data_IF_951403658716
#
_entry.id   IF_951403658716
#
_cell.length_a   1.000
_cell.length_b   1.000
_cell.length_c   1.000
_cell.angle_alpha   90.00
_cell.angle_beta   90.00
_cell.angle_gamma   90.00
#
_symmetry.space_group_name_H-M   'P 1'
#
loop_
_entity.id
_entity.type
_entity.pdbx_description
1 polymer ?
#
# COMPACT_ATOMS: atom_id res chain seq x y z
N UNK A 1 46.15 -23.84 -0.06
CA UNK A 1 46.01 -24.80 0.44
C UNK A 1 44.95 -24.73 1.35
N UNK A 2 43.70 -24.61 1.70
CA UNK A 2 42.54 -24.47 2.90
C UNK A 2 41.59 -24.93 1.79
N UNK A 3 41.45 -26.34 2.35
CA UNK A 3 40.18 -27.17 1.66
C UNK A 3 39.15 -26.67 2.17
N UNK A 4 38.16 -25.88 1.33
CA UNK A 4 36.80 -26.00 2.08
C UNK A 4 35.78 -27.33 1.08
N UNK A 5 35.23 -28.03 2.69
CA UNK A 5 34.81 -29.18 2.11
C UNK A 5 33.26 -28.80 1.64
N UNK A 6 33.28 -29.68 0.41
CA UNK A 6 32.31 -29.40 -0.41
C UNK A 6 30.93 -30.27 0.19
N UNK A 7 29.84 -29.03 -0.12
CA UNK A 7 28.89 -28.99 0.33
C UNK A 7 27.88 -30.25 -0.42
N UNK A 8 27.77 -31.28 -0.05
CA UNK A 8 27.21 -32.15 -1.40
C UNK A 8 25.62 -31.14 -2.14
N UNK A 9 25.29 -31.74 -3.32
CA UNK A 9 23.86 -31.20 -3.24
C UNK A 9 22.89 -32.24 -2.99
N UNK A 10 22.13 -31.36 -2.11
CA UNK A 10 20.52 -32.17 -1.54
C UNK A 10 20.20 -32.94 -2.93
N UNK A 11 19.70 -34.11 -2.83
CA UNK A 11 18.85 -34.74 -3.89
C UNK A 11 17.11 -34.29 -3.45
N UNK A 12 16.83 -33.96 -4.52
CA UNK A 12 15.34 -33.79 -5.47
C UNK A 12 14.46 -34.13 -4.17
N UNK A 13 13.13 -33.24 -4.26
CA UNK A 13 11.84 -33.50 -3.91
C UNK A 13 11.18 -32.90 -5.38
N UNK A 14 10.40 -33.91 -5.98
CA UNK A 14 9.94 -33.72 -7.21
C UNK A 14 8.41 -33.19 -6.69
N UNK A 15 7.81 -32.39 -7.78
CA UNK A 15 6.76 -31.62 -6.88
C UNK A 15 5.51 -31.75 -6.89
N UNK A 16 5.09 -33.76 -7.44
CA UNK A 16 4.48 -34.46 -7.91
C UNK A 16 3.32 -34.74 -6.88
N UNK A 17 3.01 -34.18 -5.63
CA UNK A 17 2.77 -34.86 -4.39
C UNK A 17 2.27 -33.92 -3.62
N UNK A 18 0.75 -32.83 -4.22
CA UNK A 18 0.25 -32.12 -3.17
C UNK A 18 -0.93 -32.48 -4.00
N UNK A 19 -1.96 -32.95 -3.80
CA UNK A 19 -3.56 -33.27 -3.94
C UNK A 19 -4.33 -32.33 -2.74
N UNK A 20 -4.85 -31.14 -3.08
CA UNK A 20 -5.57 -30.84 -2.77
C UNK A 20 -5.95 -29.52 -2.39
N UNK A 21 -6.47 -28.70 -4.05
CA UNK A 21 -6.69 -27.41 -4.27
C UNK A 21 -7.63 -27.59 -5.16
N UNK A 22 -8.48 -28.55 -5.59
CA UNK A 22 -9.71 -29.19 -6.47
C UNK A 22 -10.84 -28.30 -5.91
N UNK A 23 -11.26 -27.64 -5.05
CA UNK A 23 -12.29 -27.41 -4.18
C UNK A 23 -12.77 -26.01 -4.09
N UNK A 24 -11.82 -24.97 -4.95
CA UNK A 24 -11.88 -23.14 -4.54
C UNK A 24 -13.28 -22.83 -5.79
N UNK A 25 -13.86 -23.70 -6.53
CA UNK A 25 -14.82 -23.50 -7.36
C UNK A 25 -16.05 -23.15 -7.21
N UNK A 26 -16.05 -23.75 -5.71
CA UNK A 26 -17.59 -23.19 -4.93
C UNK A 26 -18.30 -21.94 -4.64
N UNK A 27 -16.98 -21.02 -4.23
CA UNK A 27 -17.13 -19.55 -4.05
C UNK A 27 -18.21 -18.67 -5.01
N UNK A 28 -19.40 -19.49 -5.73
CA UNK A 28 -19.84 -18.39 -6.56
C UNK A 28 -21.53 -18.54 -6.47
N UNK A 29 -21.59 -17.36 -5.02
CA UNK A 29 -22.68 -16.82 -4.41
C UNK A 29 -22.41 -15.69 -3.97
N UNK A 30 -21.52 -14.56 -4.77
CA UNK A 30 -22.08 -13.03 -4.50
C UNK A 30 -21.61 -12.21 -5.18
N UNK A 31 -22.47 -12.36 -6.55
CA UNK A 31 -22.53 -11.78 -7.79
C UNK A 31 -24.17 -11.29 -7.42
N UNK A 32 -24.65 -10.56 -6.67
CA UNK A 32 -25.98 -9.33 -7.26
C UNK A 32 -25.64 -7.80 -6.68
N UNK A 33 -25.50 -7.06 -7.51
CA UNK A 33 -26.06 -5.85 -7.96
C UNK A 33 -26.85 -5.47 -6.59
N UNK A 34 -26.75 -4.35 -6.20
CA UNK A 34 -26.87 -2.94 -7.07
C UNK A 34 -27.61 -2.60 -6.23
N UNK A 35 -27.67 -0.89 -6.45
CA UNK A 35 -28.41 -0.22 -5.82
C UNK A 35 -28.92 0.07 -4.29
N UNK A 36 -28.46 1.23 -3.49
CA UNK A 36 -29.73 2.11 -2.55
C UNK A 36 -29.44 1.29 -0.93
N UNK A 37 -28.48 1.81 -0.34
CA UNK A 37 -28.28 2.33 1.62
C UNK A 37 -28.01 3.74 1.88
N UNK A 38 -27.37 4.55 0.70
CA UNK A 38 -27.50 6.10 1.32
C UNK A 38 -28.34 7.22 1.32
N UNK A 39 -29.33 6.30 0.87
CA UNK A 39 -30.56 7.42 0.69
C UNK A 39 -31.75 7.55 1.66
N UNK A 40 -31.23 6.74 3.26
CA UNK A 40 -32.02 7.07 3.91
C UNK A 40 -31.58 8.16 4.89
N UNK A 41 -30.24 8.30 5.19
CA UNK A 41 -29.87 9.45 6.29
C UNK A 41 -29.95 10.57 5.88
N UNK A 42 -30.68 11.09 4.50
CA UNK A 42 -30.61 13.21 4.43
C UNK A 42 -32.53 13.12 4.48
N UNK A 43 -33.18 12.01 4.91
CA UNK A 43 -34.46 12.78 4.77
C UNK A 43 -35.25 13.07 5.98
N UNK A 44 -34.71 13.58 6.82
CA UNK A 44 -35.46 13.70 8.52
C UNK A 44 -34.54 14.86 9.52
N UNK A 45 -34.97 16.44 8.78
CA UNK A 45 -34.23 17.06 9.44
C UNK A 45 -35.34 17.29 10.90
N UNK A 46 -34.97 18.44 11.43
CA UNK A 46 -35.58 19.20 12.49
C UNK A 46 -35.91 18.33 13.79
N UNK A 47 -35.23 18.39 15.18
CA UNK A 47 -35.97 18.94 15.96
C UNK A 47 -35.09 19.61 17.08
N UNK A 48 -35.57 21.09 16.65
CA UNK A 48 -35.17 22.37 17.91
C UNK A 48 -35.49 21.90 19.28
N UNK A 49 -35.26 22.11 20.44
CA UNK A 49 -34.94 22.24 21.48
C UNK A 49 -34.46 22.44 22.71
N UNK A 50 -34.90 23.68 22.82
CA UNK A 50 -34.08 24.39 24.36
C UNK A 50 -34.21 23.84 25.28
N UNK A 51 -34.07 23.33 26.22
CA UNK A 51 -34.33 23.68 27.89
C UNK A 51 -32.87 23.95 28.17
N UNK A 52 -32.15 25.37 27.85
CA UNK A 52 -31.41 25.83 29.35
C UNK A 52 -31.32 25.44 30.59
N UNK A 53 -31.02 25.53 31.99
CA UNK A 53 -31.28 25.30 33.29
C UNK A 53 -31.77 23.89 33.84
N UNK A 54 -30.48 23.54 34.49
CA UNK A 54 -30.58 23.03 35.51
C UNK A 54 -29.17 23.14 36.21
N UNK A 55 -29.06 23.49 37.66
CA UNK A 55 -27.85 23.34 38.58
C UNK A 55 -26.14 22.86 38.14
N UNK A 56 -25.39 24.23 38.29
CA UNK A 56 -24.50 24.33 39.18
C UNK A 56 -24.67 23.07 40.04
N UNK A 57 -23.34 22.60 39.82
CA UNK A 57 -22.41 21.47 40.90
C UNK A 57 -21.06 21.84 40.54
N UNK A 58 -20.59 22.49 40.88
CA UNK A 58 -19.19 22.70 41.27
C UNK A 58 -18.66 21.67 42.51
N UNK A 59 -17.72 20.36 41.92
CA UNK A 59 -17.23 19.54 43.25
C UNK A 59 -16.17 20.34 43.38
N UNK A 60 -16.09 21.32 44.74
CA UNK A 60 -15.30 21.44 45.18
C UNK A 60 -14.49 20.69 46.06
N UNK A 61 -13.42 21.00 46.67
CA UNK A 61 -12.34 20.28 47.53
C UNK A 61 -11.86 18.73 47.23
N UNK A 62 -10.69 19.10 46.05
CA UNK A 62 -9.72 18.46 46.79
C UNK A 62 -9.67 17.32 47.93
N UNK A 63 -9.25 15.98 47.01
CA UNK A 63 -7.67 15.61 47.42
C UNK A 63 -7.00 14.33 47.48
N UNK A 64 -6.53 14.13 46.88
CA UNK A 64 -5.51 12.63 46.86
C UNK A 64 -5.80 11.65 46.10
N UNK A 65 -5.62 12.02 44.27
CA UNK A 65 -4.62 10.98 43.86
C UNK A 65 -3.77 11.78 42.65
N UNK A 66 -2.33 11.43 42.73
CA UNK A 66 -1.37 12.45 42.37
C UNK A 66 -1.51 12.24 40.44
N UNK A 67 -1.97 13.42 40.31
CA UNK A 67 -2.01 13.77 38.96
C UNK A 67 -0.36 13.83 38.24
N UNK A 68 0.28 13.34 38.97
CA UNK A 68 1.39 13.41 38.31
C UNK A 68 1.51 12.04 37.40
N UNK A 69 0.63 11.04 37.28
CA UNK A 69 0.64 9.34 36.47
C UNK A 69 -0.35 10.10 35.02
N UNK A 70 0.09 11.41 34.62
CA UNK A 70 -0.24 12.06 33.08
C UNK A 70 0.69 11.78 32.20
N UNK A 71 0.95 11.17 31.83
CA UNK A 71 1.37 10.75 30.65
C UNK A 71 2.73 10.96 30.56
N UNK A 72 3.69 10.71 31.01
CA UNK A 72 5.10 10.49 30.51
C UNK A 72 5.26 9.13 29.74
N UNK A 73 4.19 8.74 28.72
CA UNK A 73 4.39 8.04 28.02
C UNK A 73 5.31 8.72 26.56
N UNK A 74 6.78 8.63 27.29
CA UNK A 74 7.97 8.71 26.38
C UNK A 74 8.06 7.78 24.95
N UNK A 75 7.64 8.22 23.85
CA UNK A 75 7.48 7.44 23.02
C UNK A 75 9.45 6.58 22.71
N UNK A 76 8.61 5.13 22.95
CA UNK A 76 9.97 4.23 23.17
C UNK A 76 10.33 4.19 21.45
N UNK A 77 10.88 5.59 20.86
CA UNK A 77 11.66 5.15 19.18
C UNK A 77 13.07 6.21 19.69
N UNK A 78 13.73 5.59 19.53
CA UNK A 78 14.54 6.15 19.14
C UNK A 78 15.85 7.46 20.00
N UNK A 79 15.82 6.96 21.06
CA UNK A 79 16.36 7.86 22.41
C UNK A 79 17.99 8.44 21.57
N UNK A 80 18.33 7.80 20.80
CA UNK A 80 19.91 8.43 19.94
C UNK A 80 19.85 9.50 18.98
N UNK A 81 20.40 10.45 19.02
CA UNK A 81 20.54 11.64 18.58
C UNK A 81 21.16 11.04 16.81
N UNK A 82 21.86 10.43 16.60
CA UNK A 82 22.15 9.50 16.05
C UNK A 82 20.57 9.34 15.13
N UNK A 83 19.95 8.11 16.00
CA UNK A 83 18.80 7.18 15.35
C UNK A 83 17.54 8.55 15.11
N UNK A 84 17.34 9.28 15.50
CA UNK A 84 16.66 10.79 15.95
C UNK A 84 16.83 10.96 13.70
N UNK A 85 18.05 11.62 13.52
CA UNK A 85 18.37 11.82 12.55
C UNK A 85 17.90 10.97 11.47
N UNK A 86 18.42 10.03 11.58
CA UNK A 86 18.17 8.81 10.57
C UNK A 86 16.43 8.75 10.13
N UNK A 87 15.76 8.66 11.23
CA UNK A 87 14.43 8.90 11.23
C UNK A 87 13.99 9.58 10.67
N UNK A 88 14.17 10.62 10.43
CA UNK A 88 14.21 11.81 9.64
C UNK A 88 14.21 12.16 8.47
N UNK A 89 15.65 11.68 8.13
CA UNK A 89 16.05 11.17 7.05
C UNK A 89 14.90 10.68 6.07
N UNK A 90 14.74 9.22 6.45
CA UNK A 90 14.19 7.69 6.71
C UNK A 90 12.86 8.45 6.14
N UNK A 91 12.04 9.37 6.75
CA UNK A 91 10.30 9.49 6.48
C UNK A 91 10.78 10.36 5.18
N UNK A 92 11.72 11.47 4.60
CA UNK A 92 11.44 12.47 4.12
C UNK A 92 12.00 11.46 2.27
N UNK A 93 12.97 10.50 2.68
CA UNK A 93 13.05 10.06 1.77
C UNK A 93 11.97 8.99 1.52
N UNK A 94 11.90 8.81 1.97
CA UNK A 94 10.22 7.61 1.99
C UNK A 94 9.16 8.15 1.28
N UNK A 95 8.54 9.05 1.44
CA UNK A 95 7.44 10.01 1.23
C UNK A 95 7.72 10.55 -0.47
N UNK A 96 9.16 10.94 -1.06
CA UNK A 96 9.57 10.77 -2.26
C UNK A 96 9.27 9.43 -2.83
N UNK A 97 9.98 8.70 -2.66
CA UNK A 97 9.59 7.57 -3.12
C UNK A 97 8.65 6.63 -3.00
N UNK A 98 7.50 7.28 -2.21
CA UNK A 98 6.40 6.75 -2.40
C UNK A 98 5.61 7.57 -3.64
N UNK A 99 5.84 8.90 -4.08
CA UNK A 99 5.38 9.49 -4.62
C UNK A 99 5.45 9.11 -6.26
N UNK A 100 6.81 8.63 -6.50
CA UNK A 100 7.31 7.83 -7.47
C UNK A 100 6.64 6.46 -8.20
N UNK A 101 6.95 6.00 -6.72
CA UNK A 101 6.65 4.33 -6.47
C UNK A 101 4.70 4.52 -7.65
N UNK A 102 4.07 5.04 -6.88
CA UNK A 102 2.70 5.70 -7.20
C UNK A 102 2.41 5.68 -8.66
N UNK A 103 3.31 6.79 -9.06
CA UNK A 103 3.12 7.40 -10.00
C UNK A 103 3.52 6.32 -11.20
N UNK A 104 4.25 5.51 -11.30
CA UNK A 104 4.54 4.20 -11.83
C UNK A 104 3.73 3.03 -11.96
N UNK A 105 3.10 3.15 -10.81
CA UNK A 105 1.94 2.11 -10.50
C UNK A 105 0.86 2.51 -11.34
N UNK A 106 0.28 3.49 -11.25
CA UNK A 106 -0.88 4.41 -12.16
C UNK A 106 -0.46 4.11 -13.43
N UNK A 107 0.77 4.41 -14.25
CA UNK A 107 1.20 3.95 -15.39
C UNK A 107 1.01 2.56 -16.22
N UNK A 108 1.16 1.86 -15.35
CA UNK A 108 1.27 0.51 -15.51
C UNK A 108 0.04 -0.26 -15.52
N UNK A 109 -0.94 0.34 -14.62
CA UNK A 109 -2.28 -0.27 -14.47
C UNK A 109 -3.09 0.47 -15.76
N UNK A 110 -2.70 2.03 -16.34
CA UNK A 110 -2.99 2.48 -17.65
C UNK A 110 -3.25 1.60 -18.88
N UNK A 111 -1.76 1.33 -18.99
CA UNK A 111 -1.27 0.23 -20.17
C UNK A 111 -1.97 -0.86 -20.00
N UNK A 112 -1.97 -1.71 -18.60
CA UNK A 112 -2.60 -3.09 -18.71
C UNK A 112 -4.32 -2.62 -19.26
N UNK A 113 -4.37 -1.48 -18.21
CA UNK A 113 -5.93 -1.81 -19.06
C UNK A 113 -6.25 -1.35 -20.18
N UNK A 114 -5.84 -0.41 -21.14
CA UNK A 114 -5.76 -0.10 -22.53
C UNK A 114 -5.21 -1.43 -23.11
N UNK A 115 -4.69 -2.37 -22.97
CA UNK A 115 -4.01 -3.88 -23.48
C UNK A 115 -5.56 -4.49 -23.42
N UNK A 116 -6.30 -4.40 -21.99
CA UNK A 116 -7.48 -5.52 -22.02
C UNK A 116 -8.46 -4.68 -23.26
N UNK A 117 -8.65 -3.14 -23.27
CA UNK A 117 -9.73 -2.95 -23.96
C UNK A 117 -9.52 -3.18 -25.57
N UNK A 118 -7.89 -3.65 -25.75
CA UNK A 118 -7.71 -3.47 -27.31
C UNK A 118 -7.37 -2.37 -27.91
N UNK A 119 -7.15 -0.98 -27.51
CA UNK A 119 -6.73 -0.14 -28.27
C UNK A 119 -5.08 0.63 -28.48
N UNK A 120 -5.02 -0.31 -29.57
CA UNK A 120 -3.21 -0.03 -29.39
C UNK A 120 -2.65 0.92 -29.59
N UNK A 121 -3.56 1.93 -29.92
CA UNK A 121 -2.59 3.46 -30.02
C UNK A 121 -2.85 3.62 -28.42
N UNK A 122 -3.76 3.71 -28.01
CA UNK A 122 -3.88 4.06 -26.06
C UNK A 122 -2.98 3.53 -25.84
N UNK A 123 -2.79 2.25 -25.73
CA UNK A 123 -1.30 1.16 -25.28
C UNK A 123 0.01 1.68 -25.81
N UNK A 124 -0.04 2.09 -27.17
CA UNK A 124 1.24 2.13 -27.33
C UNK A 124 1.89 3.95 -26.76
N UNK A 125 0.88 4.65 -26.66
CA UNK A 125 1.14 5.66 -25.80
C UNK A 125 1.50 6.32 -24.28
N UNK A 126 0.72 5.01 -24.36
CA UNK A 126 1.03 5.23 -22.04
C UNK A 126 2.29 4.34 -21.59
N UNK A 127 2.52 3.08 -22.91
CA UNK A 127 3.39 2.52 -22.75
C UNK A 127 4.88 3.39 -22.67
N UNK A 128 5.03 4.63 -24.13
CA UNK A 128 5.94 5.34 -24.26
C UNK A 128 6.36 6.15 -22.87
N UNK A 129 5.00 6.78 -22.17
CA UNK A 129 4.79 7.42 -21.26
C UNK A 129 5.79 6.41 -20.11
N UNK A 130 5.49 5.39 -19.53
CA UNK A 130 5.83 4.19 -18.61
C UNK A 130 7.25 4.29 -19.07
N UNK A 131 7.87 4.25 -19.69
CA UNK A 131 9.18 3.61 -20.25
C UNK A 131 9.74 4.90 -19.95
N UNK A 132 9.60 6.19 -20.17
CA UNK A 132 10.29 7.09 -19.63
C UNK A 132 10.93 7.42 -18.53
N UNK A 133 9.20 6.65 -17.40
CA UNK A 133 9.23 7.06 -15.87
C UNK A 133 10.04 6.26 -15.44
N UNK A 134 10.38 5.17 -15.99
CA UNK A 134 10.75 3.71 -15.44
C UNK A 134 12.28 4.22 -15.26
N UNK A 135 12.73 4.38 -16.84
CA UNK A 135 13.96 5.20 -16.58
C UNK A 135 14.40 6.30 -15.66
N UNK A 136 13.54 6.95 -15.78
CA UNK A 136 13.84 8.61 -14.85
C UNK A 136 13.95 8.09 -13.45
N UNK A 137 13.21 6.84 -12.56
CA UNK A 137 13.08 6.59 -11.25
C UNK A 137 14.45 5.89 -11.15
N UNK A 138 15.07 4.70 -12.36
CA UNK A 138 16.37 4.45 -11.86
C UNK A 138 17.05 5.52 -12.11
N UNK A 139 17.25 6.55 -12.71
CA UNK A 139 18.18 7.74 -12.25
C UNK A 139 18.70 8.32 -11.35
N UNK A 140 16.77 8.79 -10.66
CA UNK A 140 16.49 8.64 -9.01
C UNK A 140 17.30 7.76 -8.26
N UNK A 141 17.42 6.85 -8.33
CA UNK A 141 17.59 5.68 -7.59
C UNK A 141 16.40 5.03 -6.50
N UNK A 142 15.50 5.06 -6.98
CA UNK A 142 14.12 4.89 -6.62
C UNK A 142 14.25 2.76 -6.95
N UNK A 143 14.58 2.88 -8.22
CA UNK A 143 14.23 1.36 -8.66
C UNK A 143 15.77 1.08 -9.39
N UNK A 144 16.05 -0.23 -9.17
CA UNK A 144 17.00 -1.20 -9.72
C UNK A 144 16.79 -1.08 -11.11
N UNK A 145 18.17 -1.14 -11.92
CA UNK A 145 18.14 -1.49 -13.34
C UNK A 145 17.08 -2.79 -13.98
N UNK A 146 17.53 -3.37 -12.73
CA UNK A 146 16.94 -4.66 -13.54
C UNK A 146 15.23 -5.14 -13.06
N UNK A 147 14.96 -4.53 -11.81
CA UNK A 147 13.47 -3.92 -11.81
C UNK A 147 12.74 -3.06 -13.17
N UNK A 148 13.55 -2.21 -13.59
CA UNK A 148 13.08 -1.24 -14.77
C UNK A 148 13.08 -2.15 -15.63
N UNK A 149 14.09 -2.92 -16.53
CA UNK A 149 13.92 -3.98 -17.86
C UNK A 149 13.04 -4.78 -16.99
N UNK A 150 13.29 -5.62 -16.44
CA UNK A 150 11.66 -6.42 -16.17
C UNK A 150 10.27 -5.77 -16.70
N UNK A 151 9.87 -4.69 -16.05
CA UNK A 151 8.43 -4.49 -15.92
C UNK A 151 8.49 -3.73 -17.48
N UNK A 152 9.46 -3.29 -17.81
CA UNK A 152 9.62 -2.73 -19.47
C UNK A 152 9.13 -3.40 -20.43
N UNK A 153 10.46 -5.47 -20.32
CA UNK A 153 9.63 -6.38 -20.95
C UNK A 153 8.53 -7.13 -20.72
N UNK A 154 8.21 -6.62 -19.65
CA UNK A 154 6.68 -7.54 -19.34
C UNK A 154 5.67 -6.50 -19.98
N UNK A 155 5.90 -5.44 -20.02
CA UNK A 155 4.37 -4.02 -20.41
C UNK A 155 4.62 -4.54 -21.78
N UNK A 156 5.77 -4.61 -22.54
CA UNK A 156 6.51 -5.01 -24.18
C UNK A 156 5.71 -5.90 -24.70
N UNK A 157 5.47 -7.05 -23.98
CA UNK A 157 4.86 -8.36 -24.26
C UNK A 157 3.71 -7.95 -24.47
N UNK A 158 2.71 -7.35 -23.32
CA UNK A 158 1.37 -7.08 -23.42
C UNK A 158 1.50 -6.56 -24.20
N UNK A 159 1.86 -5.40 -24.57
CA UNK A 159 1.31 -4.66 -25.80
C UNK A 159 1.61 -5.26 -27.45
N UNK A 160 2.38 -5.81 -27.48
CA UNK A 160 3.06 -7.13 -28.61
C UNK A 160 1.58 -8.45 -28.77
N UNK A 161 1.15 -8.77 -28.08
CA UNK A 161 0.28 -9.76 -27.70
C UNK A 161 -0.95 -8.88 -28.62
N UNK A 162 -1.63 -7.73 -29.26
CA UNK A 162 -2.47 -7.23 -29.23
C UNK A 162 -2.05 -6.72 -30.70
#
# INVERSE_FOLDING_TARGET
MSDRPDSAPGAIVSATEFPGFADADAALHRRFAGTDRLLVELFLGLRVGSSLTIAEQQPSSAAGISESLLYRKRPHVANIKSQIKRNKTNIKANERNKAVKSELKTLIRSTRTAVTAGDKKAAEASFKKASVKLDKAVSKGVLHKNQASNRKSALAKHVASL
#
